data_IF_093458204831
#
_entry.id   IF_093458204831
#
_cell.length_a   1.000
_cell.length_b   1.000
_cell.length_c   1.000
_cell.angle_alpha   90.00
_cell.angle_beta   90.00
_cell.angle_gamma   90.00
#
_symmetry.space_group_name_H-M   'P 1'
#
loop_
_entity.id
_entity.type
_entity.pdbx_description
1 polymer ?
#
# COMPACT_ATOMS: atom_id res chain seq x y z
N UNK A 1 -14.28 -1.45 6.19
CA UNK A 1 -12.87 -1.37 6.56
C UNK A 1 -11.72 -2.22 5.37
N UNK A 2 -12.27 -3.14 5.77
CA UNK A 2 -11.18 -4.43 4.59
C UNK A 2 -11.20 -4.13 3.32
N UNK A 3 -13.06 -3.53 3.04
CA UNK A 3 -12.64 -3.33 1.06
C UNK A 3 -12.27 -2.14 0.87
N UNK A 4 -12.54 -1.26 1.64
CA UNK A 4 -12.36 0.12 1.59
C UNK A 4 -10.92 1.09 1.78
N UNK A 5 -10.52 0.18 3.35
CA UNK A 5 -9.12 0.97 3.66
C UNK A 5 -8.21 -0.37 3.58
N UNK A 6 -8.47 -1.48 3.62
CA UNK A 6 -7.94 -2.77 3.72
C UNK A 6 -7.02 -2.59 2.00
N UNK A 7 -8.15 -2.96 1.29
CA UNK A 7 -7.39 -2.75 -0.20
C UNK A 7 -6.68 -1.85 -0.61
N UNK A 8 -7.00 -0.45 -0.15
CA UNK A 8 -6.36 1.10 -0.83
C UNK A 8 -4.76 0.62 -0.72
N UNK A 9 -4.94 0.51 0.85
CA UNK A 9 -3.56 0.35 1.72
C UNK A 9 -2.65 -1.24 1.65
N UNK A 10 -3.44 -1.80 1.36
CA UNK A 10 -2.97 -2.64 0.93
C UNK A 10 -2.12 -3.34 -0.25
N UNK A 11 -2.89 -2.37 -1.43
CA UNK A 11 -2.54 -2.54 -2.57
C UNK A 11 -0.80 -1.55 -3.05
N UNK A 12 -0.29 -1.30 -1.95
CA UNK A 12 0.89 -1.06 -2.42
C UNK A 12 2.08 -1.69 -1.71
N UNK A 13 1.90 -2.75 -1.29
CA UNK A 13 2.42 -4.36 -0.68
C UNK A 13 3.17 -4.64 -2.06
N UNK A 14 3.05 -4.60 -3.47
CA UNK A 14 3.49 -5.22 -4.70
C UNK A 14 3.41 -4.33 -5.44
N UNK A 15 4.06 -4.38 -6.74
CA UNK A 15 3.82 -3.23 -7.80
C UNK A 15 3.26 -3.47 -8.44
N UNK A 16 2.37 -4.86 -8.56
CA UNK A 16 1.17 -5.24 -9.45
C UNK A 16 -0.13 -4.26 -8.51
N UNK A 17 -0.29 -4.24 -7.57
CA UNK A 17 -1.55 -3.97 -6.58
C UNK A 17 -2.11 -3.08 -7.01
N UNK A 18 -1.64 -1.93 -7.34
CA UNK A 18 -2.05 -0.38 -8.36
C UNK A 18 -1.51 -0.34 -9.62
N UNK A 19 -2.22 0.28 -10.52
CA UNK A 19 -1.66 0.72 -11.78
C UNK A 19 -0.63 1.67 -11.86
N UNK A 20 -1.11 2.60 -10.39
CA UNK A 20 0.22 3.44 -10.33
C UNK A 20 1.60 3.34 -10.26
N UNK A 21 1.74 2.09 -9.53
CA UNK A 21 3.13 0.89 -9.25
C UNK A 21 3.72 0.34 -11.07
N UNK A 22 2.73 -0.02 -11.42
CA UNK A 22 2.72 -0.44 -12.65
C UNK A 22 3.38 0.38 -13.74
N UNK A 23 3.03 1.56 -13.39
CA UNK A 23 3.32 2.58 -14.57
C UNK A 23 4.73 3.03 -13.97
N UNK A 24 4.76 3.20 -12.45
CA UNK A 24 6.32 3.35 -12.10
C UNK A 24 7.41 2.60 -12.59
N UNK A 25 6.66 1.01 -12.61
CA UNK A 25 7.93 0.39 -12.99
C UNK A 25 8.12 0.18 -14.46
N UNK A 26 7.37 0.51 -15.44
CA UNK A 26 6.97 0.53 -16.93
C UNK A 26 8.05 1.42 -16.94
N UNK A 27 8.31 2.67 -16.67
CA UNK A 27 8.77 4.39 -16.45
C UNK A 27 10.50 3.85 -16.34
N UNK A 28 10.57 2.80 -14.86
CA UNK A 28 11.66 2.90 -14.19
C UNK A 28 12.92 1.92 -15.21
N UNK A 29 12.05 0.80 -15.86
CA UNK A 29 12.39 0.24 -16.95
C UNK A 29 12.58 0.97 -18.13
N UNK A 30 11.92 2.28 -18.74
CA UNK A 30 12.51 2.74 -19.90
C UNK A 30 13.86 3.35 -19.48
N UNK A 31 13.55 4.18 -18.02
CA UNK A 31 14.75 5.02 -17.19
C UNK A 31 16.24 3.77 -17.60
N UNK A 32 16.31 2.88 -17.53
CA UNK A 32 17.40 1.65 -17.58
C UNK A 32 17.74 1.52 -15.90
N UNK A 33 16.98 1.75 -15.12
CA UNK A 33 16.72 1.61 -13.68
C UNK A 33 15.96 0.49 -13.36
N UNK A 34 16.16 -1.49 -13.92
CA UNK A 34 15.41 -2.43 -12.81
C UNK A 34 15.03 -2.37 -11.35
N UNK A 35 13.70 -1.63 -11.44
CA UNK A 35 12.88 -1.65 -10.03
C UNK A 35 12.82 -3.26 -9.86
N UNK A 36 13.49 -3.95 -9.31
CA UNK A 36 13.45 -5.33 -8.81
C UNK A 36 12.29 -5.48 -8.10
N UNK A 37 10.73 -6.56 -8.44
CA UNK A 37 9.73 -6.79 -7.47
C UNK A 37 10.37 -6.64 -5.66
N UNK A 38 11.64 -8.03 -5.53
CA UNK A 38 12.03 -8.04 -4.34
C UNK A 38 12.51 -6.67 -3.80
N UNK A 39 13.02 -5.39 -4.34
CA UNK A 39 13.41 -4.46 -4.06
C UNK A 39 12.33 -3.25 -3.47
N UNK A 40 11.32 -3.25 -4.42
CA UNK A 40 9.82 -2.73 -4.19
C UNK A 40 9.40 -3.58 -2.85
N UNK A 41 9.54 -5.06 -2.64
CA UNK A 41 8.63 -5.62 -1.61
C UNK A 41 9.28 -5.37 -0.19
N UNK A 42 10.74 -5.18 -0.42
CA UNK A 42 11.24 -4.08 1.06
C UNK A 42 11.01 -3.19 1.38
N UNK A 43 10.42 -2.18 0.43
CA UNK A 43 9.95 -0.91 0.72
C UNK A 43 8.20 -0.88 0.97
N UNK A 44 7.47 -1.23 0.46
CA UNK A 44 6.42 -1.31 -0.03
C UNK A 44 5.74 -2.39 1.31
N UNK A 45 6.39 -3.50 1.45
CA UNK A 45 5.85 -4.15 2.17
C UNK A 45 5.67 -3.39 3.73
N UNK A 46 6.72 -2.79 4.27
CA UNK A 46 6.79 -2.07 5.62
C UNK A 46 5.48 -0.78 5.60
N UNK A 47 5.22 -0.20 4.02
CA UNK A 47 4.78 1.04 4.10
C UNK A 47 3.37 0.37 4.09
N UNK A 48 2.55 -1.10 3.30
CA UNK A 48 1.39 -1.28 3.32
C UNK A 48 1.10 -1.75 4.65
N UNK A 49 2.14 -2.71 6.02
CA UNK A 49 1.93 -2.82 7.50
C UNK A 49 1.46 -1.61 7.88
N UNK A 50 1.96 -0.67 7.61
CA UNK A 50 1.90 0.64 8.86
C UNK A 50 0.54 1.30 8.30
N UNK A 51 0.63 1.07 7.24
CA UNK A 51 -0.60 2.16 6.92
C UNK A 51 -2.12 1.11 6.90
N UNK A 52 -1.92 0.12 6.74
CA UNK A 52 -3.08 -0.79 7.44
C UNK A 52 -3.24 -0.72 9.03
N UNK A 53 -2.43 -0.94 9.80
CA UNK A 53 -1.96 -0.52 11.29
C UNK A 53 -2.32 0.49 11.24
N UNK A 54 -2.58 1.53 10.76
CA UNK A 54 -2.87 2.98 11.38
C UNK A 54 -4.35 3.39 10.96
N UNK A 55 -5.01 2.55 9.54
CA UNK A 55 -6.68 2.72 9.29
C UNK A 55 -7.07 1.57 10.51
N UNK A 56 -6.12 0.63 11.05
CA UNK A 56 -7.12 -0.60 11.91
C UNK A 56 -7.52 0.46 13.65
N UNK A 57 -6.28 1.79 13.75
CA UNK A 57 -6.33 2.10 14.66
C UNK A 57 -7.06 3.18 14.77
N UNK A 58 -7.46 4.09 13.56
CA UNK A 58 -8.46 4.79 13.49
C UNK A 58 -9.66 4.61 13.45
N UNK A 59 -9.72 3.29 12.90
CA UNK A 59 -11.48 3.00 13.11
C UNK A 59 -11.47 2.71 14.43
N UNK A 60 -10.60 1.66 15.34
CA UNK A 60 -11.08 1.38 16.42
C UNK A 60 -10.99 3.03 17.39
N UNK A 61 -10.58 4.09 17.10
CA UNK A 61 -10.37 5.08 17.64
C UNK A 61 -12.24 5.67 17.90
N UNK A 62 -12.45 6.03 16.29
CA UNK A 62 -13.46 6.09 15.83
C UNK A 62 -14.83 5.77 16.34
N UNK A 63 -14.61 4.14 16.36
CA UNK A 63 -16.08 3.36 17.26
C UNK A 63 -15.84 3.39 18.36
N UNK A 64 -14.74 3.83 19.24
CA UNK A 64 -15.04 4.07 21.28
C UNK A 64 -15.20 5.68 20.96
N UNK A 65 -15.36 6.12 20.24
CA UNK A 65 -15.84 8.27 20.25
C UNK A 65 -17.72 7.86 20.17
N UNK A 66 -17.61 6.76 19.46
CA UNK A 66 -18.96 6.68 19.15
C UNK A 66 -19.71 7.34 17.42
N UNK A 67 -18.85 7.77 16.61
CA UNK A 67 -18.55 8.23 15.34
C UNK A 67 -19.12 7.48 14.32
N UNK A 68 -19.47 5.36 14.90
CA UNK A 68 -20.83 4.77 14.37
C UNK A 68 -21.38 4.23 15.08
#
# INVERSE_FOLDING_TARGET
WALAIGVGFGANFTPLGSAANVVIVSMSESLGEKLTLRRWLASGAPVAFVSCGLGTIAILIAVRLGWF
#
